data_IF_746660357479
#
_entry.id   IF_746660357479
#
_cell.length_a   1.000
_cell.length_b   1.000
_cell.length_c   1.000
_cell.angle_alpha   90.00
_cell.angle_beta   90.00
_cell.angle_gamma   90.00
#
_symmetry.space_group_name_H-M   'P 1'
#
loop_
_entity.id
_entity.type
_entity.pdbx_description
1 polymer ?
#
# COMPACT_ATOMS: atom_id res chain seq x y z
N UNK A 1 43.71 -24.05 -10.69
CA UNK A 1 43.15 -22.09 -10.17
C UNK A 1 42.36 -21.73 -10.51
N UNK A 2 42.40 -21.52 -12.11
CA UNK A 2 41.35 -20.27 -12.73
C UNK A 2 40.03 -21.31 -12.13
N UNK A 3 39.99 -22.90 -13.09
CA UNK A 3 38.59 -23.45 -12.88
C UNK A 3 37.83 -22.88 -11.98
N UNK A 4 38.71 -23.38 -10.52
CA UNK A 4 38.08 -23.46 -9.29
C UNK A 4 37.41 -22.74 -9.02
N UNK A 5 38.54 -21.27 -9.26
CA UNK A 5 37.64 -19.98 -9.10
C UNK A 5 36.44 -19.65 -9.34
N UNK A 6 36.13 -20.25 -11.08
CA UNK A 6 35.31 -19.60 -11.75
C UNK A 6 34.02 -20.80 -11.53
N UNK A 7 34.64 -22.17 -10.77
CA UNK A 7 33.15 -22.79 -10.08
C UNK A 7 32.60 -22.37 -8.85
N UNK A 8 33.26 -21.34 -7.66
CA UNK A 8 33.17 -20.95 -6.97
C UNK A 8 31.84 -19.63 -6.95
N UNK A 9 32.63 -19.05 -8.05
CA UNK A 9 31.96 -17.84 -8.50
C UNK A 9 30.54 -18.45 -8.71
N UNK A 10 30.57 -18.75 -9.80
CA UNK A 10 29.37 -19.56 -10.58
C UNK A 10 28.40 -19.88 -9.02
N UNK A 11 28.42 -20.63 -8.01
CA UNK A 11 28.32 -21.00 -7.00
C UNK A 11 27.63 -20.32 -6.21
N UNK A 12 28.15 -18.85 -5.65
CA UNK A 12 28.13 -18.50 -4.69
C UNK A 12 26.82 -17.06 -5.69
N UNK A 13 26.90 -16.74 -6.50
CA UNK A 13 25.40 -15.92 -7.48
C UNK A 13 24.30 -16.99 -7.35
N UNK A 14 24.09 -18.67 -7.42
CA UNK A 14 22.99 -18.82 -7.16
C UNK A 14 22.38 -19.16 -5.66
N UNK A 15 23.21 -18.79 -4.89
CA UNK A 15 22.55 -18.25 -3.44
C UNK A 15 22.04 -17.33 -2.78
N UNK A 16 22.34 -16.39 -3.54
CA UNK A 16 21.73 -15.15 -3.14
C UNK A 16 20.15 -14.89 -3.97
N UNK A 17 19.21 -15.84 -3.43
CA UNK A 17 17.87 -15.36 -3.64
C UNK A 17 17.40 -14.16 -2.65
N UNK A 18 17.73 -12.93 -3.24
CA UNK A 18 16.84 -11.10 -2.36
C UNK A 18 15.67 -11.26 -3.13
N UNK A 19 14.75 -11.61 -2.06
CA UNK A 19 13.22 -11.04 -1.96
C UNK A 19 13.20 -9.59 -1.63
N UNK A 20 12.36 -9.15 -2.55
CA UNK A 20 12.03 -7.76 -2.60
C UNK A 20 11.11 -7.83 -1.17
N UNK A 21 10.95 -6.58 -0.39
CA UNK A 21 10.43 -6.51 0.59
C UNK A 21 8.82 -6.30 0.71
N UNK A 22 8.44 -5.89 -0.61
CA UNK A 22 6.83 -5.93 -0.89
C UNK A 22 6.66 -6.24 -2.23
N UNK A 23 5.37 -7.12 -2.73
CA UNK A 23 5.16 -7.55 -4.08
C UNK A 23 5.07 -6.23 -5.11
N UNK A 24 5.29 -6.80 -6.22
CA UNK A 24 5.43 -5.79 -7.48
C UNK A 24 4.14 -5.56 -7.78
N UNK A 25 3.75 -3.91 -8.28
CA UNK A 25 3.05 -3.09 -8.79
C UNK A 25 1.99 -4.15 -9.13
N UNK A 26 0.98 -3.65 -9.61
CA UNK A 26 -0.75 -4.37 -10.16
C UNK A 26 -0.18 -4.40 -11.75
N UNK A 27 -0.61 -5.45 -12.41
CA UNK A 27 -0.02 -5.76 -13.92
C UNK A 27 0.88 -6.21 -13.87
N UNK A 28 2.20 -6.69 -12.88
CA UNK A 28 3.58 -7.53 -12.98
C UNK A 28 3.17 -8.77 -12.47
N UNK A 29 4.06 -9.58 -13.16
CA UNK A 29 4.48 -10.82 -12.41
C UNK A 29 4.57 -11.35 -10.91
N UNK A 30 3.84 -11.90 -10.88
CA UNK A 30 4.58 -12.08 -9.28
C UNK A 30 3.84 -11.03 -8.32
N UNK A 31 2.73 -10.12 -8.70
CA UNK A 31 1.97 -9.30 -7.76
C UNK A 31 1.41 -9.91 -6.63
N UNK A 32 0.66 -9.37 -5.59
CA UNK A 32 -0.10 -9.56 -4.67
C UNK A 32 -1.54 -8.91 -4.53
N UNK A 33 -1.30 -7.53 -5.58
CA UNK A 33 -2.75 -6.66 -6.03
C UNK A 33 -3.53 -7.07 -6.25
N UNK A 34 -4.98 -6.88 -5.45
CA UNK A 34 -6.25 -7.28 -5.68
C UNK A 34 -7.13 -6.28 -6.03
N UNK A 35 -8.13 -7.03 -7.18
CA UNK A 35 -8.45 -5.58 -7.37
C UNK A 35 -9.95 -5.10 -6.50
N UNK A 36 -10.64 -3.34 -6.81
CA UNK A 36 -10.86 -3.65 -5.98
C UNK A 36 -12.65 -3.61 -5.82
N UNK A 37 -12.88 -4.63 -6.75
CA UNK A 37 -14.50 -4.93 -6.77
C UNK A 37 -14.34 -6.82 -6.55
N UNK A 38 -13.33 -6.92 -6.23
CA UNK A 38 -12.89 -8.58 -5.62
C UNK A 38 -13.86 -8.65 -4.46
N UNK A 39 -14.79 -10.09 -4.95
CA UNK A 39 -15.76 -10.66 -3.94
C UNK A 39 -14.84 -11.25 -2.80
N UNK A 40 -13.79 -11.12 -2.83
CA UNK A 40 -13.07 -11.43 -1.58
C UNK A 40 -13.04 -10.63 -0.34
N UNK A 41 -13.42 -9.49 -0.32
CA UNK A 41 -13.47 -8.35 0.16
C UNK A 41 -14.85 -8.63 1.23
N UNK A 42 -15.11 -8.90 2.15
CA UNK A 42 -16.16 -9.33 2.82
C UNK A 42 -16.82 -8.24 4.11
N UNK A 43 -15.69 -7.05 4.31
CA UNK A 43 -15.88 -6.15 5.01
C UNK A 43 -15.58 -4.80 4.86
N UNK A 44 -16.01 -3.38 5.05
CA UNK A 44 -15.24 -2.45 4.17
C UNK A 44 -15.57 -1.47 5.80
N UNK A 45 -14.18 -0.51 6.00
CA UNK A 45 -14.54 0.27 7.17
C UNK A 45 -15.93 1.10 7.12
N UNK A 46 -16.31 1.42 7.99
CA UNK A 46 -17.84 1.81 8.52
C UNK A 46 -17.44 3.33 8.79
N UNK A 47 -16.19 4.18 9.22
CA UNK A 47 -15.98 5.26 9.46
C UNK A 47 -14.38 5.68 9.18
N UNK A 48 -14.25 6.82 9.20
CA UNK A 48 -13.13 7.76 8.93
C UNK A 48 -12.98 8.92 9.90
N UNK A 49 -11.88 9.04 10.67
CA UNK A 49 -10.98 10.37 10.67
C UNK A 49 -10.25 10.72 10.18
N UNK A 50 -9.98 11.88 9.10
CA UNK A 50 -8.46 12.83 8.60
C UNK A 50 -7.82 13.85 9.39
N UNK A 51 -6.95 13.67 9.77
CA UNK A 51 -6.21 15.65 10.12
C UNK A 51 -4.97 15.26 8.86
N UNK A 52 -5.31 16.19 8.20
CA UNK A 52 -4.92 16.53 7.03
C UNK A 52 -3.26 17.00 7.25
N UNK A 53 -2.45 16.46 6.40
CA UNK A 53 -1.08 17.22 6.26
C UNK A 53 -1.10 18.28 5.63
N UNK A 54 0.68 18.68 5.17
CA UNK A 54 0.87 19.99 4.15
C UNK A 54 0.74 19.43 2.35
N UNK A 55 0.41 20.27 1.99
CA UNK A 55 0.71 19.74 0.15
C UNK A 55 1.98 19.79 0.06
N UNK A 56 3.02 20.47 0.43
CA UNK A 56 4.49 20.29 0.34
C UNK A 56 4.97 20.77 1.88
N UNK A 57 5.54 19.67 2.64
CA UNK A 57 5.97 20.27 4.24
C UNK A 57 6.76 20.78 3.90
N UNK A 58 8.04 21.18 3.22
CA UNK A 58 9.00 21.96 2.87
C UNK A 58 8.22 23.60 2.69
N UNK A 59 7.67 23.80 2.33
CA UNK A 59 6.94 24.80 1.94
C UNK A 59 5.23 24.31 2.38
N UNK A 60 5.17 25.33 3.74
CA UNK A 60 3.66 25.38 4.27
C UNK A 60 3.07 26.58 3.76
N UNK A 61 2.93 27.23 3.18
CA UNK A 61 3.17 28.79 2.56
C UNK A 61 1.60 28.27 1.47
N UNK A 62 2.14 27.19 0.77
CA UNK A 62 0.85 26.17 -0.04
C UNK A 62 -0.26 25.71 0.71
N UNK A 63 -0.16 25.72 2.20
CA UNK A 63 -0.98 25.29 2.90
C UNK A 63 -1.60 23.78 2.81
N UNK A 64 -2.40 23.10 3.50
CA UNK A 64 -2.72 22.02 3.31
C UNK A 64 -3.89 21.59 2.56
N UNK A 65 -3.44 20.16 2.47
CA UNK A 65 -4.44 19.45 1.33
C UNK A 65 -5.69 19.23 1.37
N UNK A 66 -6.68 19.23 0.45
CA UNK A 66 -8.22 19.87 0.75
C UNK A 66 -8.90 18.88 -0.40
N UNK A 67 -8.58 17.64 -1.27
CA UNK A 67 -8.80 16.74 -1.66
C UNK A 67 -9.75 15.86 -1.00
N UNK A 68 -11.10 15.53 -1.40
CA UNK A 68 -11.67 14.73 -1.02
C UNK A 68 -12.30 14.85 0.04
N UNK A 69 -13.25 14.16 0.53
CA UNK A 69 -13.63 13.82 2.37
C UNK A 69 -13.62 12.89 2.41
N UNK A 70 -13.50 12.63 4.38
CA UNK A 70 -13.45 11.69 5.24
C UNK A 70 -14.40 10.23 4.59
N UNK A 71 -15.57 10.80 4.01
CA UNK A 71 -16.72 9.80 3.61
C UNK A 71 -15.68 9.04 2.11
N UNK A 72 -14.80 9.51 1.53
CA UNK A 72 -14.12 8.82 0.63
C UNK A 72 -13.31 7.61 0.93
N UNK A 73 -12.76 7.63 2.48
CA UNK A 73 -11.94 6.60 2.64
C UNK A 73 -12.81 5.15 2.99
N UNK A 74 -13.80 5.58 3.80
CA UNK A 74 -14.56 4.36 3.86
C UNK A 74 -15.89 3.49 2.95
N UNK A 75 -16.44 2.66 3.29
CA UNK A 75 -17.34 1.60 2.43
C UNK A 75 -16.58 1.33 1.07
N UNK A 76 -17.83 1.11 0.50
CA UNK A 76 -16.98 -0.05 -0.81
C UNK A 76 -16.24 1.17 -1.38
N UNK A 77 -15.02 0.86 -2.13
CA UNK A 77 -14.03 1.34 -2.98
C UNK A 77 -14.91 1.71 -4.28
N UNK A 78 -14.90 2.80 -5.10
CA UNK A 78 -16.25 3.81 -6.08
C UNK A 78 -15.13 4.67 -6.46
N UNK A 79 -13.52 4.62 -6.41
CA UNK A 79 -12.51 5.64 -7.51
C UNK A 79 -12.64 7.03 -6.55
N UNK A 80 -13.23 7.37 -5.95
CA UNK A 80 -13.35 8.64 -5.03
C UNK A 80 -11.96 8.15 -3.81
N UNK A 81 -11.30 9.33 -4.05
CA UNK A 81 -10.24 9.53 -2.77
C UNK A 81 -10.25 10.89 -1.50
N UNK A 82 -9.36 10.64 -0.89
CA UNK A 82 -8.85 11.47 -0.14
C UNK A 82 -7.76 11.80 -0.07
N UNK A 83 -7.38 13.22 0.12
CA UNK A 83 -5.70 13.06 -0.27
C UNK A 83 -5.44 13.21 1.54
N UNK A 84 -4.78 12.74 2.05
CA UNK A 84 -4.10 12.70 2.96
C UNK A 84 -2.42 13.98 3.36
N UNK A 85 -1.52 14.19 2.22
CA UNK A 85 -0.72 15.39 2.55
C UNK A 85 0.46 14.64 2.63
N UNK A 86 1.53 15.64 3.24
CA UNK A 86 2.68 14.93 3.70
C UNK A 86 2.59 15.37 5.43
N UNK A 87 2.60 14.25 6.12
CA UNK A 87 2.67 14.27 7.42
C UNK A 87 1.02 14.00 7.73
N UNK A 88 -0.02 13.34 6.86
CA UNK A 88 -1.30 13.44 6.92
C UNK A 88 -1.61 11.95 7.64
N UNK A 89 -2.62 11.94 8.79
CA UNK A 89 -3.30 10.55 9.03
C UNK A 89 -4.51 10.25 8.59
N UNK A 90 -5.14 9.36 8.47
CA UNK A 90 -6.64 8.48 8.58
C UNK A 90 -6.19 7.98 10.05
N UNK A 91 -7.15 7.37 10.56
CA UNK A 91 -8.05 6.91 11.34
C UNK A 91 -9.06 6.02 10.91
N UNK A 92 -9.24 4.51 10.78
CA UNK A 92 -10.58 4.23 10.11
C UNK A 92 -10.87 3.27 11.37
N UNK A 93 -12.42 3.02 11.29
CA UNK A 93 -12.85 2.40 12.22
C UNK A 93 -13.90 1.25 11.34
N UNK A 94 -14.00 -0.43 11.89
CA UNK A 94 -14.64 -1.61 11.31
C UNK A 94 -15.79 -1.50 12.22
N UNK A 95 -16.83 -2.11 11.84
CA UNK A 95 -17.95 -2.75 12.33
C UNK A 95 -17.49 -3.90 13.59
N UNK A 96 -16.03 -5.09 12.98
CA UNK A 96 -15.50 -6.26 13.55
C UNK A 96 -14.25 -5.86 13.29
N UNK A 97 -14.01 -6.61 14.47
CA UNK A 97 -12.77 -6.45 14.46
C UNK A 97 -11.61 -6.86 13.48
N UNK A 98 -10.58 -6.74 13.41
CA UNK A 98 -9.54 -7.30 12.59
C UNK A 98 -9.07 -8.45 13.53
N UNK A 99 -8.50 -9.20 13.01
CA UNK A 99 -7.78 -10.82 13.77
C UNK A 99 -7.04 -11.08 12.73
N UNK A 100 -5.86 -11.38 13.14
CA UNK A 100 -4.82 -11.91 12.17
C UNK A 100 -4.87 -13.72 11.73
N UNK A 101 -5.33 -13.42 10.98
CA UNK A 101 -5.67 -14.78 10.13
C UNK A 101 -4.44 -15.17 9.21
N UNK A 102 -4.74 -16.57 8.44
CA UNK A 102 -4.30 -16.43 6.76
C UNK A 102 -4.36 -15.67 6.01
N UNK A 103 -2.82 -15.06 5.43
CA UNK A 103 -3.27 -13.99 4.34
C UNK A 103 -3.09 -12.59 4.81
N UNK A 104 -3.60 -11.48 3.97
CA UNK A 104 -3.55 -10.23 4.12
C UNK A 104 -5.16 -10.04 5.26
N UNK A 105 -5.21 -9.45 5.88
CA UNK A 105 -6.46 -9.01 7.50
C UNK A 105 -7.37 -7.68 6.20
N UNK A 106 -6.51 -6.51 6.01
CA UNK A 106 -7.43 -5.52 5.01
C UNK A 106 -6.06 -4.91 3.90
N UNK A 107 -6.97 -4.38 3.08
CA UNK A 107 -6.07 -3.58 1.85
C UNK A 107 -6.55 -2.68 1.55
N UNK A 108 -5.27 -1.67 1.08
CA UNK A 108 -5.81 -0.19 1.18
C UNK A 108 -5.29 0.04 -0.10
N UNK A 109 -6.55 0.92 -1.04
CA UNK A 109 -6.34 1.44 -2.30
C UNK A 109 -5.80 3.06 -2.55
N UNK A 110 -4.97 2.74 -3.07
CA UNK A 110 -3.91 4.20 -3.13
C UNK A 110 -3.52 4.75 -4.66
N UNK A 111 -3.95 5.64 -4.97
CA UNK A 111 -3.34 6.41 -5.77
C UNK A 111 -1.65 6.32 -6.12
N UNK A 112 -1.24 5.68 -6.59
CA UNK A 112 0.26 5.06 -6.78
C UNK A 112 0.86 6.58 -7.65
N UNK A 113 1.83 7.46 -7.13
CA UNK A 113 2.69 7.93 -8.20
C UNK A 113 3.30 6.92 -9.29
N UNK A 114 2.95 7.67 -10.39
CA UNK A 114 3.70 7.00 -11.46
C UNK A 114 4.71 7.55 -11.90
#
# INVERSE_FOLDING_TARGET
MFRDTIVITVALCFVLQVSAQYAPPAGQQGTTAINADSNIFVFWANYCNVNRGWKDIADTTLGKVTYGTESNAFAKADNSVVSLGDGGQAVLSFAYPIVDGPGFDFAVFENALN
#
